data_IF_977821639708
#
_entry.id   IF_977821639708
#
_cell.length_a   1.000
_cell.length_b   1.000
_cell.length_c   1.000
_cell.angle_alpha   90.00
_cell.angle_beta   90.00
_cell.angle_gamma   90.00
#
_symmetry.space_group_name_H-M   'P 1'
#
loop_
_entity.id
_entity.type
_entity.pdbx_description
1 polymer ?
#
# COMPACT_ATOMS: atom_id res chain seq x y z
N UNK A 1 -7.60 12.35 11.23
CA UNK A 1 -7.72 10.77 11.98
C UNK A 1 -9.19 10.55 12.27
N UNK A 2 -9.33 9.62 12.17
CA UNK A 2 -10.56 8.98 12.13
C UNK A 2 -10.82 9.03 13.99
N UNK A 3 -11.63 9.00 14.71
CA UNK A 3 -11.83 8.43 15.54
C UNK A 3 -12.46 7.36 16.22
N UNK A 4 -12.94 6.37 16.85
CA UNK A 4 -13.56 5.34 16.69
C UNK A 4 -15.16 5.38 16.24
N UNK A 5 -15.67 6.54 16.68
CA UNK A 5 -17.28 7.10 16.56
C UNK A 5 -17.45 7.13 15.20
N UNK A 6 -16.24 7.39 14.34
CA UNK A 6 -16.46 8.18 13.24
C UNK A 6 -16.10 7.21 11.91
N UNK A 7 -15.95 5.67 12.26
CA UNK A 7 -16.04 4.55 11.70
C UNK A 7 -17.19 4.18 11.32
N UNK A 8 -18.72 4.68 11.95
CA UNK A 8 -20.07 4.20 11.65
C UNK A 8 -20.50 5.16 10.72
N UNK A 9 -19.87 6.26 10.12
CA UNK A 9 -20.28 7.36 9.31
C UNK A 9 -20.34 6.33 7.63
N UNK A 10 -19.75 5.36 7.56
CA UNK A 10 -19.29 5.17 6.29
C UNK A 10 -20.01 4.26 6.06
N UNK A 11 -20.91 3.85 4.72
CA UNK A 11 -21.28 2.67 4.49
C UNK A 11 -20.15 1.60 3.45
N UNK A 12 -18.99 1.71 4.22
CA UNK A 12 -17.91 0.71 3.64
C UNK A 12 -16.86 0.85 4.86
N UNK A 13 -16.10 -0.13 4.93
CA UNK A 13 -15.05 -0.51 5.32
C UNK A 13 -14.02 0.69 5.67
N UNK A 14 -14.34 1.50 6.28
CA UNK A 14 -13.08 2.67 6.79
C UNK A 14 -11.79 1.98 6.35
N UNK A 15 -11.44 0.72 7.46
CA UNK A 15 -9.54 0.47 7.19
C UNK A 15 -9.30 -0.01 5.90
N UNK A 16 -10.70 -0.20 5.08
CA UNK A 16 -10.25 -0.66 3.53
C UNK A 16 -9.22 0.11 2.84
N UNK A 17 -8.07 0.05 2.58
CA UNK A 17 -7.09 1.21 2.18
C UNK A 17 -7.48 1.26 0.73
N UNK A 18 -8.11 0.51 -0.22
CA UNK A 18 -8.50 0.89 -1.11
C UNK A 18 -9.48 1.85 -1.69
N UNK A 19 -10.29 2.06 -0.77
CA UNK A 19 -11.26 3.33 0.09
C UNK A 19 -10.44 4.97 0.48
N UNK A 20 -11.10 6.12 0.17
CA UNK A 20 -10.74 7.15 0.22
C UNK A 20 -12.16 7.72 1.26
N UNK A 21 -12.04 8.70 2.47
CA UNK A 21 -12.68 9.15 3.28
C UNK A 21 -13.50 10.11 3.27
N UNK A 22 -15.04 10.40 2.50
CA UNK A 22 -15.23 11.34 1.69
C UNK A 22 -16.11 12.18 3.04
N UNK A 23 -15.61 13.44 2.71
CA UNK A 23 -16.49 14.41 4.12
C UNK A 23 -15.33 14.37 5.16
N UNK A 24 -14.13 13.76 5.29
CA UNK A 24 -13.12 14.49 6.59
C UNK A 24 -12.21 15.27 5.53
N UNK A 25 -12.20 15.93 6.56
CA UNK A 25 -11.22 17.18 6.14
C UNK A 25 -9.82 17.20 6.29
N UNK A 26 -9.17 17.26 4.99
CA UNK A 26 -7.63 17.05 5.22
C UNK A 26 -6.97 17.86 6.00
N UNK A 27 -5.70 17.57 7.04
CA UNK A 27 -5.07 18.40 7.56
C UNK A 27 -3.59 18.50 7.08
N UNK A 28 -2.79 19.37 6.48
CA UNK A 28 -1.88 19.43 6.16
C UNK A 28 -0.78 19.26 7.11
N UNK A 29 -0.06 18.48 7.62
CA UNK A 29 0.64 18.03 8.71
C UNK A 29 2.44 18.24 8.09
N UNK A 30 2.50 18.61 6.88
CA UNK A 30 4.22 18.83 6.58
C UNK A 30 4.20 18.91 5.07
N UNK A 31 5.58 19.23 4.37
CA UNK A 31 5.94 19.32 3.77
C UNK A 31 7.20 18.04 2.53
N UNK A 32 6.84 17.63 1.62
CA UNK A 32 7.88 16.79 1.14
C UNK A 32 8.46 17.57 -0.05
N UNK A 33 9.62 17.63 0.42
CA UNK A 33 10.27 19.03 -1.18
C UNK A 33 11.29 17.81 -1.96
N UNK A 34 11.06 17.29 -3.02
CA UNK A 34 12.29 16.77 -4.15
C UNK A 34 12.85 17.81 -5.37
N UNK A 35 13.89 18.37 -4.55
CA UNK A 35 14.73 19.02 -4.95
C UNK A 35 16.46 18.59 -5.26
N UNK A 36 16.60 17.24 -5.16
CA UNK A 36 18.24 17.03 -5.63
C UNK A 36 17.74 16.01 -5.51
N UNK A 37 18.81 15.19 -6.42
CA UNK A 37 18.62 13.73 -7.47
C UNK A 37 19.88 13.40 -6.51
N UNK A 38 19.96 11.45 -6.18
CA UNK A 38 21.08 11.44 -5.31
C UNK A 38 22.31 10.84 -6.24
N UNK A 39 23.49 11.03 -5.62
CA UNK A 39 24.67 11.04 -6.67
C UNK A 39 24.81 9.54 -6.90
N UNK A 40 24.65 8.75 -6.17
CA UNK A 40 24.54 7.08 -7.00
C UNK A 40 23.57 6.21 -6.41
N UNK A 41 22.67 6.29 -7.99
CA UNK A 41 21.67 5.70 -8.17
C UNK A 41 21.30 4.17 -6.94
N UNK A 42 22.28 3.01 -7.26
CA UNK A 42 22.10 2.08 -6.67
C UNK A 42 22.26 2.06 -5.22
N UNK A 43 23.45 2.88 -4.44
CA UNK A 43 23.58 2.94 -3.47
C UNK A 43 22.17 3.70 -2.23
N UNK A 44 21.83 4.87 -3.04
CA UNK A 44 21.18 5.59 -2.37
C UNK A 44 19.69 5.14 -2.62
N UNK A 45 19.31 4.82 -3.55
CA UNK A 45 17.84 4.04 -4.56
C UNK A 45 17.24 2.94 -4.50
N UNK A 46 18.23 2.04 -5.55
CA UNK A 46 18.38 1.09 -5.59
C UNK A 46 18.01 -0.46 -4.48
N UNK A 47 18.89 -0.08 -3.82
CA UNK A 47 19.35 -0.44 -2.09
C UNK A 47 17.97 -0.64 -1.38
N UNK A 48 17.25 0.79 -1.33
CA UNK A 48 16.13 1.28 -0.53
C UNK A 48 15.43 -0.10 -0.01
N UNK A 49 14.97 -0.10 1.44
CA UNK A 49 14.03 -1.25 1.76
C UNK A 49 13.09 -0.90 2.99
N UNK A 50 12.01 -0.13 2.25
CA UNK A 50 10.61 0.16 2.69
C UNK A 50 9.87 -0.69 2.91
N UNK A 51 9.73 -1.19 4.29
CA UNK A 51 8.45 -2.02 4.83
C UNK A 51 7.28 -1.41 6.06
N UNK A 52 6.14 -1.71 5.56
CA UNK A 52 4.65 -1.04 6.47
C UNK A 52 4.91 -1.73 7.39
N UNK A 53 6.04 -2.64 7.89
CA UNK A 53 6.29 -3.24 9.52
C UNK A 53 7.25 -2.51 10.05
N UNK A 54 8.00 -1.56 9.36
CA UNK A 54 8.94 -0.35 10.15
C UNK A 54 8.31 1.17 10.70
N UNK A 55 7.57 0.32 11.81
CA UNK A 55 6.99 1.34 12.29
C UNK A 55 7.86 1.71 13.79
N UNK A 56 7.23 3.13 13.94
CA UNK A 56 7.46 3.97 15.09
C UNK A 56 6.68 3.62 16.38
N UNK A 57 7.44 3.46 17.88
CA UNK A 57 6.77 3.10 18.82
C UNK A 57 5.60 4.17 18.87
N UNK A 58 3.76 3.54 19.28
CA UNK A 58 3.17 4.76 19.60
C UNK A 58 2.14 5.00 18.19
N UNK A 59 3.01 4.21 16.72
CA UNK A 59 2.17 3.75 15.37
C UNK A 59 1.50 2.09 15.20
N UNK A 60 0.80 1.83 15.10
CA UNK A 60 -0.01 0.26 14.93
C UNK A 60 -0.52 0.38 13.90
N UNK A 61 0.09 -0.99 13.24
CA UNK A 61 -1.17 -1.46 11.67
C UNK A 61 -2.80 -1.61 12.19
N UNK A 62 -3.14 -1.06 11.36
CA UNK A 62 -4.86 -1.32 11.81
C UNK A 62 -4.84 -2.98 10.89
N UNK A 63 -5.57 -2.62 10.94
CA UNK A 63 -6.85 -4.44 10.84
C UNK A 63 -7.01 -4.43 9.13
N UNK A 64 -6.77 -3.37 8.30
CA UNK A 64 -6.98 -3.56 7.15
C UNK A 64 -5.98 -5.06 6.54
N UNK A 65 -6.71 -5.85 5.80
CA UNK A 65 -6.71 -7.33 4.91
C UNK A 65 -5.40 -7.11 4.35
N UNK A 66 -4.87 -5.77 3.56
CA UNK A 66 -4.16 -5.52 2.86
C UNK A 66 -2.95 -5.24 3.19
N UNK A 67 -3.12 -4.99 4.58
CA UNK A 67 -1.79 -3.93 5.16
C UNK A 67 -1.41 -5.12 5.92
N UNK A 68 -2.31 -6.45 6.20
CA UNK A 68 -1.70 -6.73 6.79
C UNK A 68 -0.97 -8.18 6.49
N UNK A 69 -1.46 -8.21 5.22
CA UNK A 69 -0.34 -9.72 4.27
C UNK A 69 0.80 -8.44 4.03
N UNK A 70 1.07 -7.34 3.69
CA UNK A 70 2.11 -6.22 3.41
C UNK A 70 2.80 -6.24 4.30
N UNK A 71 2.92 -6.10 5.83
CA UNK A 71 3.84 -6.68 6.91
C UNK A 71 4.49 -7.36 6.97
N UNK A 72 3.65 -9.06 6.38
CA UNK A 72 4.55 -9.99 6.45
C UNK A 72 5.52 -9.80 5.04
N UNK A 73 4.68 -9.54 4.14
CA UNK A 73 5.40 -9.75 2.34
C UNK A 73 6.56 -9.26 2.23
N UNK A 74 6.63 -7.83 2.70
CA UNK A 74 7.54 -6.70 2.63
C UNK A 74 8.49 -7.10 3.12
N UNK A 75 8.37 -7.59 4.51
CA UNK A 75 10.00 -8.16 5.51
C UNK A 75 10.32 -9.35 4.48
N UNK A 76 9.57 -9.91 4.53
CA UNK A 76 10.55 -11.17 3.81
C UNK A 76 10.75 -10.72 2.36
N UNK A 77 10.32 -10.44 1.49
CA UNK A 77 10.71 -9.94 0.23
C UNK A 77 11.96 -9.05 0.63
N UNK A 78 12.36 -7.97 1.15
CA UNK A 78 13.35 -7.27 1.53
C UNK A 78 14.55 -8.74 1.97
N UNK A 79 14.36 -9.20 2.50
CA UNK A 79 15.47 -10.01 3.16
C UNK A 79 16.35 -11.00 1.55
N UNK A 80 15.06 -11.37 0.77
CA UNK A 80 15.84 -11.65 -0.38
C UNK A 80 16.27 -10.81 -1.12
N UNK A 81 15.97 -9.83 -1.45
CA UNK A 81 16.82 -8.42 -2.36
C UNK A 81 17.73 -7.77 -1.86
N UNK A 82 17.92 -6.96 -0.21
CA UNK A 82 18.99 -6.40 0.07
C UNK A 82 19.82 -7.44 0.82
N UNK A 83 19.37 -9.00 1.29
CA UNK A 83 19.76 -9.47 2.24
C UNK A 83 19.57 -9.71 3.72
N UNK A 84 19.81 -10.17 4.75
CA UNK A 84 19.34 -10.23 6.24
C UNK A 84 19.89 -9.58 6.51
N UNK A 85 20.82 -8.69 6.65
CA UNK A 85 21.32 -7.69 7.17
C UNK A 85 20.68 -6.34 6.41
N UNK A 86 20.31 -6.13 5.36
CA UNK A 86 20.02 -4.92 4.81
C UNK A 86 19.46 -3.90 5.20
N UNK A 87 19.24 -3.94 6.65
CA UNK A 87 18.91 -2.73 7.37
C UNK A 87 19.96 -1.99 8.16
N UNK A 88 21.34 -2.59 8.03
CA UNK A 88 22.34 -1.90 8.48
C UNK A 88 23.10 -1.28 7.45
N UNK A 89 22.48 -1.22 5.82
CA UNK A 89 23.10 -0.45 4.72
C UNK A 89 22.90 0.77 5.30
N UNK A 90 23.98 2.15 4.85
CA UNK A 90 23.91 3.39 5.01
C UNK A 90 22.29 4.02 4.29
N UNK A 91 21.93 3.60 3.35
CA UNK A 91 20.29 3.90 2.79
C UNK A 91 19.08 3.41 3.91
N UNK A 92 19.19 2.38 4.29
CA UNK A 92 18.75 1.82 5.11
C UNK A 92 18.46 1.65 6.99
N UNK A 93 19.64 2.41 7.28
CA UNK A 93 19.65 2.33 8.59
C UNK A 93 18.88 3.37 9.43
N UNK A 94 18.49 3.26 10.88
CA UNK A 94 17.99 5.16 10.86
C UNK A 94 19.19 5.79 11.48
N UNK A 95 18.97 7.00 11.60
CA UNK A 95 20.32 7.99 11.91
C UNK A 95 20.65 7.61 13.27
N UNK A 96 19.76 7.54 13.96
CA UNK A 96 20.29 7.49 15.72
C UNK A 96 21.03 5.48 15.62
N UNK A 97 21.40 5.65 17.04
CA UNK A 97 22.35 4.25 16.96
C UNK A 97 20.88 3.59 17.36
N UNK A 98 20.75 2.33 16.66
CA UNK A 98 20.09 0.81 16.96
C UNK A 98 21.27 0.09 17.56
N UNK A 99 21.23 -0.75 18.59
CA UNK A 99 21.27 -1.84 18.88
C UNK A 99 20.68 -3.02 18.77
N UNK A 100 20.97 -3.97 17.86
CA UNK A 100 20.03 -5.26 17.72
C UNK A 100 20.81 -6.22 18.33
N UNK A 101 20.52 -7.44 17.90
CA UNK A 101 21.39 -8.60 18.75
C UNK A 101 21.58 -9.51 17.47
N UNK A 102 21.81 -8.73 16.76
CA UNK A 102 22.25 -9.52 15.06
C UNK A 102 23.51 -9.45 14.95
N UNK A 103 24.64 -10.57 15.01
CA UNK A 103 25.89 -10.49 15.54
C UNK A 103 26.92 -10.99 14.04
N UNK A 104 26.05 -12.06 13.25
CA UNK A 104 26.11 -12.41 11.81
C UNK A 104 25.70 -12.27 10.56
N UNK A 105 25.97 -13.21 9.63
CA UNK A 105 24.62 -12.88 8.82
C UNK A 105 25.35 -12.27 7.16
N UNK A 106 24.73 -12.31 5.86
CA UNK A 106 25.06 -11.82 4.87
C UNK A 106 24.93 -10.10 4.95
N UNK A 107 25.48 -9.62 4.78
CA UNK A 107 26.02 -7.92 4.62
C UNK A 107 26.07 -7.39 6.05
N UNK A 108 26.87 -7.85 7.18
CA UNK A 108 26.88 -7.51 8.27
C UNK A 108 28.05 -6.92 8.00
N UNK A 109 27.74 -5.40 8.12
CA UNK A 109 28.82 -4.44 8.59
C UNK A 109 29.24 -3.96 9.59
N UNK A 110 27.99 -4.20 10.45
CA UNK A 110 28.46 -3.65 11.95
C UNK A 110 29.47 -4.51 12.69
N UNK A 111 30.07 -3.97 13.40
CA UNK A 111 30.94 -4.18 14.47
C UNK A 111 30.00 -4.38 15.85
N UNK A 112 29.85 -5.58 16.28
CA UNK A 112 29.60 -5.95 17.55
C UNK A 112 30.42 -6.53 18.58
N UNK A 113 30.24 -6.00 19.67
CA UNK A 113 31.19 -6.22 20.80
C UNK A 113 30.14 -7.86 21.97
N UNK A 114 29.06 -7.25 21.63
CA UNK A 114 28.17 -8.18 22.62
C UNK A 114 28.12 -9.56 22.39
N UNK A 115 28.46 -10.31 23.35
CA UNK A 115 28.22 -12.10 23.44
C UNK A 115 26.87 -12.27 23.30
N UNK A 116 25.70 -11.19 23.39
CA UNK A 116 24.25 -11.51 23.33
C UNK A 116 23.69 -11.09 22.00
N UNK A 117 22.84 -12.69 21.57
CA UNK A 117 22.18 -12.78 20.68
C UNK A 117 20.79 -12.49 20.82
N UNK A 118 20.11 -12.61 22.21
CA UNK A 118 18.58 -12.73 22.22
C UNK A 118 18.61 -11.96 23.43
N UNK A 119 17.11 -12.00 23.52
CA UNK A 119 16.52 -10.98 24.75
C UNK A 119 15.50 -11.86 24.73
N UNK A 120 15.03 -11.57 26.32
CA UNK A 120 15.67 -10.82 27.53
C UNK A 120 17.22 -11.79 27.89
N UNK A 121 18.01 -10.91 28.03
CA UNK A 121 19.28 -12.06 28.58
C UNK A 121 19.47 -11.36 29.88
N UNK A 122 20.47 -12.33 30.44
CA UNK A 122 20.84 -11.88 31.96
C UNK A 122 22.27 -11.50 31.72
N UNK A 123 22.77 -11.30 30.44
CA UNK A 123 24.08 -10.80 30.23
C UNK A 123 23.81 -9.34 29.81
N UNK A 124 23.00 -8.81 29.40
CA UNK A 124 22.64 -7.86 28.85
C UNK A 124 21.15 -6.98 29.41
N UNK A 125 21.26 -6.34 30.82
CA UNK A 125 20.02 -6.52 31.17
C UNK A 125 19.62 -4.67 30.79
N UNK A 126 19.80 -4.32 29.21
CA UNK A 126 18.83 -3.59 28.35
C UNK A 126 17.42 -3.59 28.89
N UNK A 127 16.96 -2.99 29.28
CA UNK A 127 15.53 -2.85 29.44
C UNK A 127 14.69 -2.82 27.85
N UNK A 128 13.68 -3.61 27.55
CA UNK A 128 12.76 -3.12 26.71
C UNK A 128 12.20 -1.81 27.06
N UNK A 129 12.51 -0.36 25.96
CA UNK A 129 10.93 0.30 26.11
C UNK A 129 10.08 0.36 26.46
N UNK A 130 9.79 0.10 27.71
CA UNK A 130 8.18 -0.11 27.41
C UNK A 130 7.37 0.80 27.75
N UNK A 131 7.57 1.87 26.82
CA UNK A 131 7.17 3.46 26.63
C UNK A 131 5.67 2.88 25.38
N UNK A 132 5.72 2.29 24.83
CA UNK A 132 4.50 2.03 23.75
C UNK A 132 3.18 1.32 24.47
N UNK A 133 2.04 2.16 24.20
CA UNK A 133 1.13 1.22 24.95
C UNK A 133 0.63 0.30 23.81
N UNK A 134 0.53 -0.90 23.47
CA UNK A 134 -0.50 -1.60 23.17
C UNK A 134 -1.93 -1.30 22.66
N UNK A 135 -2.77 -0.90 21.99
CA UNK A 135 -4.03 -1.17 21.87
C UNK A 135 -4.67 -2.41 21.76
N UNK A 136 -5.44 -2.55 23.02
CA UNK A 136 -6.15 -4.08 23.00
C UNK A 136 -7.21 -4.49 21.97
N UNK A 137 -7.39 -5.02 21.37
CA UNK A 137 -8.56 -5.36 20.29
C UNK A 137 -9.32 -6.23 20.11
N UNK A 138 -10.60 -5.96 20.99
CA UNK A 138 -11.10 -7.65 21.22
C UNK A 138 -11.59 -8.13 20.14
N UNK A 139 -11.42 -9.48 20.08
CA UNK A 139 -11.65 -10.46 18.79
C UNK A 139 -12.60 -11.50 19.19
N UNK A 140 -13.31 -11.24 18.25
CA UNK A 140 -14.61 -12.66 18.64
C UNK A 140 -15.00 -13.10 17.39
N UNK A 141 -14.96 -14.60 17.17
CA UNK A 141 -15.62 -15.50 16.33
C UNK A 141 -14.48 -16.54 16.04
N UNK A 142 -14.58 -17.25 14.93
CA UNK A 142 -13.93 -18.38 14.83
C UNK A 142 -12.75 -17.92 13.48
N UNK A 143 -11.12 -18.47 13.96
CA UNK A 143 -10.61 -18.63 12.16
C UNK A 143 -11.65 -19.40 11.24
N UNK A 144 -11.52 -19.25 10.23
CA UNK A 144 -12.02 -19.82 9.01
C UNK A 144 -11.60 -19.02 7.40
N UNK A 145 -10.95 -19.99 6.36
CA UNK A 145 -11.14 -19.13 5.18
C UNK A 145 -12.43 -18.42 4.76
N UNK A 146 -12.10 -17.69 4.67
CA UNK A 146 -13.62 -17.16 3.59
C UNK A 146 -13.17 -16.43 2.26
N UNK A 147 -13.95 -15.81 1.34
CA UNK A 147 -14.04 -14.77 0.56
C UNK A 147 -13.97 -13.42 1.15
N UNK A 148 -13.43 -13.21 0.63
CA UNK A 148 -13.36 -11.68 1.01
C UNK A 148 -14.61 -10.75 0.14
N UNK A 149 -15.47 -10.31 1.32
CA UNK A 149 -16.52 -9.44 0.59
C UNK A 149 -16.11 -8.28 -0.58
N UNK A 150 -16.76 -7.97 -1.71
CA UNK A 150 -16.82 -7.07 -2.82
C UNK A 150 -17.66 -5.94 -1.90
N UNK A 151 -17.11 -4.80 -1.73
CA UNK A 151 -17.98 -3.50 -1.86
C UNK A 151 -17.37 -2.08 -2.28
N UNK A 152 -18.24 -1.84 -2.84
CA UNK A 152 -18.91 -0.66 -3.89
C UNK A 152 -17.48 -0.21 -4.33
N UNK A 153 -16.37 -1.48 -5.25
CA UNK A 153 -15.34 -1.57 -5.71
C UNK A 153 -15.18 -0.40 -6.63
N UNK A 154 -16.37 0.56 -7.60
CA UNK A 154 -16.62 1.10 -8.84
C UNK A 154 -16.73 2.27 -8.62
N UNK A 155 -17.55 2.72 -7.47
CA UNK A 155 -18.47 3.91 -7.09
C UNK A 155 -17.25 5.11 -7.01
N UNK A 156 -16.41 5.08 -6.50
CA UNK A 156 -15.53 6.34 -5.73
C UNK A 156 -14.66 6.42 -7.29
N UNK A 157 -14.06 5.53 -7.87
CA UNK A 157 -13.21 5.21 -9.25
C UNK A 157 -14.68 5.91 -9.99
N UNK A 158 -15.80 5.87 -10.32
CA UNK A 158 -16.17 7.07 -10.89
C UNK A 158 -16.58 8.36 -10.66
N UNK A 159 -16.50 8.36 -9.37
CA UNK A 159 -16.73 9.71 -8.61
C UNK A 159 -15.93 10.88 -8.97
N UNK A 160 -14.76 9.58 -8.82
CA UNK A 160 -13.32 10.49 -8.99
C UNK A 160 -13.32 11.28 -10.52
N UNK A 161 -13.46 10.22 -11.29
CA UNK A 161 -13.88 10.41 -12.89
C UNK A 161 -14.47 11.84 -13.06
N UNK A 162 -15.76 11.45 -12.79
CA UNK A 162 -16.59 13.04 -12.93
C UNK A 162 -16.31 13.90 -12.16
N UNK A 163 -15.30 14.38 -10.92
CA UNK A 163 -15.46 15.36 -10.50
C UNK A 163 -14.03 16.14 -11.35
N UNK A 164 -13.25 15.12 -11.86
CA UNK A 164 -12.07 16.17 -13.28
C UNK A 164 -12.97 16.95 -13.52
N UNK A 165 -12.16 17.57 -14.57
CA UNK A 165 -12.20 18.90 -15.25
C UNK A 165 -12.47 18.04 -16.67
N UNK A 166 -12.73 18.43 -18.08
CA UNK A 166 -12.98 17.77 -18.93
C UNK A 166 -11.91 17.89 -19.82
N UNK A 167 -10.82 18.65 -19.56
CA UNK A 167 -9.30 18.51 -20.18
C UNK A 167 -8.98 17.26 -19.31
N UNK A 168 -8.78 16.95 -18.22
CA UNK A 168 -8.23 15.71 -17.42
C UNK A 168 -9.14 14.48 -17.48
N UNK A 169 -10.26 14.80 -17.71
CA UNK A 169 -10.74 13.49 -18.30
C UNK A 169 -10.57 13.18 -19.64
N UNK A 170 -10.47 14.10 -20.20
CA UNK A 170 -9.85 13.62 -21.82
C UNK A 170 -8.34 13.24 -21.85
N UNK A 171 -7.46 14.19 -20.95
CA UNK A 171 -6.38 13.65 -21.36
C UNK A 171 -6.03 12.33 -20.34
N UNK A 172 -6.67 11.73 -19.20
CA UNK A 172 -6.96 10.45 -19.04
C UNK A 172 -7.23 9.31 -19.76
N UNK A 173 -8.21 9.80 -20.76
CA UNK A 173 -9.05 8.95 -21.71
C UNK A 173 -8.16 8.44 -22.55
N UNK A 174 -6.80 9.66 -23.22
CA UNK A 174 -6.10 9.36 -24.18
C UNK A 174 -5.06 8.32 -23.90
N UNK A 175 -4.70 8.88 -22.28
CA UNK A 175 -3.75 7.85 -21.86
C UNK A 175 -3.85 6.39 -21.63
N UNK A 176 -4.93 5.95 -20.99
CA UNK A 176 -5.21 5.22 -20.75
C UNK A 176 -5.57 4.23 -21.92
N UNK A 177 -6.12 4.75 -22.84
CA UNK A 177 -6.81 4.37 -24.19
C UNK A 177 -5.75 3.73 -25.01
N UNK A 178 -4.61 4.55 -25.11
CA UNK A 178 -3.49 4.40 -26.06
C UNK A 178 -2.56 3.09 -25.53
N UNK A 179 -3.02 2.96 -23.61
CA UNK A 179 -2.03 2.03 -23.39
C UNK A 179 -3.38 0.39 -23.62
N UNK A 180 -4.24 0.68 -23.28
CA UNK A 180 -4.95 -0.56 -23.83
C UNK A 180 -4.77 -0.64 -25.47
N UNK A 181 -4.75 -0.14 -26.24
CA UNK A 181 -4.89 -0.81 -27.74
C UNK A 181 -3.80 -1.18 -28.04
N UNK A 182 -2.78 -1.03 -27.71
CA UNK A 182 -1.78 -2.40 -27.59
C UNK A 182 -1.63 -3.69 -27.00
N UNK A 183 -2.35 -3.62 -25.51
CA UNK A 183 -2.85 -4.53 -25.39
C UNK A 183 -3.45 -5.86 -26.22
N UNK A 184 -3.78 -6.92 -25.39
CA UNK A 184 -4.36 -8.53 -26.00
C UNK A 184 -5.77 -8.28 -25.75
N UNK A 185 -6.32 -8.82 -26.87
CA UNK A 185 -8.28 -8.20 -26.64
C UNK A 185 -8.41 -9.20 -25.61
N UNK A 186 -8.23 -10.40 -24.55
CA UNK A 186 -8.87 -10.16 -23.15
C UNK A 186 -8.46 -9.56 -22.12
N UNK A 187 -6.93 -9.46 -21.83
CA UNK A 187 -6.84 -7.84 -21.26
C UNK A 187 -7.82 -6.54 -21.80
N UNK A 188 -7.85 -6.76 -22.62
CA UNK A 188 -8.34 -4.95 -22.78
C UNK A 188 -9.55 -5.03 -22.62
N UNK A 189 -10.34 -6.06 -23.04
CA UNK A 189 -11.79 -6.39 -22.74
C UNK A 189 -12.15 -6.31 -21.28
N UNK A 190 -11.24 -6.92 -20.48
CA UNK A 190 -11.62 -6.97 -19.10
C UNK A 190 -11.26 -5.78 -18.53
N UNK A 191 -10.51 -4.91 -19.01
CA UNK A 191 -9.89 -3.99 -18.05
C UNK A 191 -11.08 -2.74 -18.75
N UNK A 192 -11.47 -2.45 -19.79
CA UNK A 192 -12.58 -1.69 -20.56
C UNK A 192 -13.76 -1.88 -19.62
N UNK A 193 -13.94 -3.22 -19.35
CA UNK A 193 -15.56 -3.57 -18.45
C UNK A 193 -15.48 -2.88 -17.29
N UNK A 194 -13.90 -3.20 -16.93
CA UNK A 194 -13.97 -2.56 -15.00
C UNK A 194 -14.59 -0.41 -15.18
N UNK A 195 -13.83 -0.13 -16.09
CA UNK A 195 -13.91 1.07 -16.26
C UNK A 195 -15.36 1.66 -16.61
N UNK A 196 -16.03 0.79 -17.90
CA UNK A 196 -17.37 1.04 -17.96
C UNK A 196 -18.55 0.83 -16.49
N UNK A 197 -17.91 0.08 -16.02
CA UNK A 197 -18.77 -0.15 -14.74
C UNK A 197 -18.74 0.70 -13.40
N UNK A 198 -17.34 1.25 -13.35
CA UNK A 198 -17.51 2.38 -12.43
C UNK A 198 -17.96 3.84 -13.18
N UNK A 199 -17.70 4.10 -14.21
CA UNK A 199 -18.39 5.03 -15.29
C UNK A 199 -18.46 4.91 -16.45
N UNK A 200 -19.69 5.01 -16.93
CA UNK A 200 -20.21 4.90 -18.49
C UNK A 200 -19.49 5.60 -19.21
N UNK A 201 -19.41 7.11 -19.31
CA UNK A 201 -18.55 7.59 -20.17
C UNK A 201 -17.33 7.58 -20.11
N UNK A 202 -16.50 7.13 -18.61
CA UNK A 202 -15.29 7.24 -18.43
C UNK A 202 -14.78 5.74 -19.64
N UNK A 203 -15.61 4.34 -19.32
CA UNK A 203 -15.44 2.99 -20.61
C UNK A 203 -15.44 3.27 -21.60
N UNK A 204 -16.74 4.06 -21.90
CA UNK A 204 -17.01 4.39 -23.71
C UNK A 204 -16.19 4.99 -24.30
N UNK A 205 -15.22 6.25 -23.67
CA UNK A 205 -14.31 6.90 -24.21
C UNK A 205 -12.78 6.04 -24.59
N UNK A 206 -12.47 5.21 -23.29
CA UNK A 206 -11.59 4.02 -23.31
C UNK A 206 -11.41 3.51 -24.48
N UNK A 207 -13.05 2.78 -24.77
CA UNK A 207 -13.42 1.73 -25.75
C UNK A 207 -12.71 2.68 -27.17
N UNK A 208 -13.38 3.51 -27.21
CA UNK A 208 -13.66 4.31 -28.27
C UNK A 208 -11.80 4.60 -28.71
N UNK A 209 -11.10 5.15 -28.16
CA UNK A 209 -9.48 5.00 -28.01
C UNK A 209 -8.83 4.17 -28.33
N UNK A 210 -9.09 3.27 -27.22
CA UNK A 210 -8.40 1.12 -27.65
C UNK A 210 -8.78 1.11 -28.82
N UNK A 211 -10.52 1.36 -29.95
CA UNK A 211 -10.34 0.33 -30.78
C UNK A 211 -11.33 -0.55 -30.44
N UNK A 212 -11.79 -0.81 -29.45
CA UNK A 212 -12.63 -1.90 -28.67
C UNK A 212 -14.41 -1.94 -29.29
N UNK A 213 -14.63 -3.16 -28.99
CA UNK A 213 -16.21 -3.33 -29.60
C UNK A 213 -16.90 -2.71 -28.31
N UNK A 214 -17.92 -1.59 -28.41
CA UNK A 214 -18.25 -0.85 -26.90
C UNK A 214 -19.49 -1.81 -26.63
N UNK A 215 -20.47 -2.53 -27.16
CA UNK A 215 -21.17 -3.59 -27.14
C UNK A 215 -20.82 -4.70 -26.01
N UNK A 216 -19.45 -5.63 -26.54
CA UNK A 216 -18.82 -6.39 -25.58
C UNK A 216 -18.36 -5.88 -24.67
N UNK A 217 -17.95 -4.91 -24.38
CA UNK A 217 -17.63 -4.36 -23.42
C UNK A 217 -18.85 -3.81 -22.22
N UNK A 218 -19.95 -3.29 -22.41
CA UNK A 218 -21.48 -3.33 -21.46
C UNK A 218 -21.48 -4.81 -21.82
N UNK A 219 -21.47 -5.95 -22.27
CA UNK A 219 -21.64 -6.97 -21.43
C UNK A 219 -20.96 -7.94 -20.61
N UNK A 220 -19.78 -7.64 -20.89
CA UNK A 220 -18.78 -7.90 -19.81
C UNK A 220 -19.39 -7.35 -18.48
N UNK A 221 -19.19 -6.00 -18.49
CA UNK A 221 -19.42 -4.88 -17.10
C UNK A 221 -20.85 -5.04 -17.19
N UNK A 222 -21.87 -5.69 -16.98
CA UNK A 222 -23.12 -6.91 -16.76
C UNK A 222 -22.68 -7.60 -16.24
N UNK A 223 -21.77 -8.32 -16.12
CA UNK A 223 -21.38 -9.33 -15.39
C UNK A 223 -20.92 -9.18 -14.31
N UNK A 224 -19.92 -7.90 -13.89
CA UNK A 224 -19.52 -7.86 -12.88
C UNK A 224 -20.32 -7.27 -11.62
N UNK A 225 -19.86 -8.28 -10.78
CA UNK A 225 -20.55 -8.08 -9.23
C UNK A 225 -19.50 -7.23 -8.91
N UNK A 226 -20.43 -5.96 -8.01
CA UNK A 226 -19.56 -4.95 -6.83
C UNK A 226 -18.98 -5.50 -5.54
#
# INVERSE_FOLDING_TARGET
>A
MLKPEDLAKFDFDPLDATKIWPGIPERKIGQMVLNRNVDNFFQETEQVAMAPSNLVPGIEPSEDRLLQGRLFAYADTQMYRVGANGLGLPVNRPRSEVNTVNQDGALNAGHSTSGVNYQPSRLDPREEQASARYVRTPLSGTTQQAKIQREQNFKQTGELFRSYGKKDQADLIASLGGALAITDDESKYIMLSYFYKADSDYGTGLAKVAGADLQRVRQLAAKLQD
#
